data_IF_348069136903
#
_entry.id   IF_348069136903
#
_cell.length_a   1.000
_cell.length_b   1.000
_cell.length_c   1.000
_cell.angle_alpha   90.00
_cell.angle_beta   90.00
_cell.angle_gamma   90.00
#
_symmetry.space_group_name_H-M   'P 1'
#
loop_
_entity.id
_entity.type
_entity.pdbx_description
1 polymer ?
#
# COMPACT_ATOMS: atom_id res chain seq x y z
N UNK A 1 -20.68 11.83 -22.26
CA UNK A 1 -19.82 10.66 -20.99
C UNK A 1 -18.57 11.21 -20.52
N UNK A 2 -18.48 10.95 -19.23
CA UNK A 2 -17.83 10.72 -18.12
C UNK A 2 -15.98 11.06 -18.92
N UNK A 3 -15.01 12.02 -18.86
CA UNK A 3 -13.97 11.78 -19.13
C UNK A 3 -13.13 10.35 -18.84
N UNK A 4 -12.70 9.91 -19.65
CA UNK A 4 -11.68 8.60 -19.28
C UNK A 4 -10.72 9.15 -17.58
N UNK A 5 -11.30 8.75 -16.47
CA UNK A 5 -10.19 8.59 -15.36
C UNK A 5 -8.74 8.13 -15.93
N UNK A 6 -7.52 9.60 -15.66
CA UNK A 6 -6.45 8.67 -15.94
C UNK A 6 -6.02 7.57 -15.43
N UNK A 7 -5.33 6.47 -15.53
CA UNK A 7 -4.73 5.60 -15.60
C UNK A 7 -3.97 5.35 -14.38
N UNK A 8 -3.88 4.87 -13.21
CA UNK A 8 -3.59 5.05 -12.01
C UNK A 8 -2.39 3.96 -11.65
N UNK A 9 -1.95 3.60 -12.63
CA UNK A 9 -1.02 2.19 -12.72
C UNK A 9 0.30 2.62 -12.77
N UNK A 10 0.93 1.36 -11.46
CA UNK A 10 2.61 1.35 -11.37
C UNK A 10 3.38 0.81 -12.66
N UNK A 11 4.19 1.26 -13.08
CA UNK A 11 5.08 0.37 -14.00
C UNK A 11 5.53 -1.24 -14.22
N UNK A 12 4.93 -2.16 -14.92
CA UNK A 12 5.05 -3.62 -14.59
C UNK A 12 6.43 -3.65 -14.07
N UNK A 13 6.84 -4.66 -13.27
CA UNK A 13 8.35 -5.12 -13.29
C UNK A 13 8.40 -5.90 -14.60
N UNK A 14 9.73 -5.90 -15.20
CA UNK A 14 9.44 -7.43 -16.01
C UNK A 14 9.65 -8.44 -15.64
N UNK A 15 9.32 -9.52 -16.12
CA UNK A 15 9.31 -10.83 -15.85
C UNK A 15 10.61 -11.67 -14.76
N UNK A 16 11.53 -10.69 -15.94
CA UNK A 16 13.22 -11.43 -14.57
C UNK A 16 13.28 -10.44 -13.38
N UNK A 17 12.81 -9.41 -13.46
CA UNK A 17 13.09 -8.57 -11.93
C UNK A 17 11.54 -9.01 -11.04
N UNK A 18 10.69 -9.71 -11.30
CA UNK A 18 9.60 -10.22 -10.18
C UNK A 18 10.20 -11.26 -9.42
N UNK A 19 9.80 -10.99 -8.17
CA UNK A 19 10.16 -12.26 -7.24
C UNK A 19 9.54 -13.35 -7.78
N UNK A 20 10.09 -14.24 -7.32
CA UNK A 20 10.14 -15.95 -7.56
C UNK A 20 9.35 -16.39 -5.93
N UNK A 21 8.35 -15.65 -6.03
CA UNK A 21 7.30 -16.06 -4.26
C UNK A 21 7.33 -17.96 -3.87
N UNK A 22 6.69 -18.71 -5.20
CA UNK A 22 6.50 -19.37 -4.77
C UNK A 22 7.51 -20.18 -4.91
N UNK A 23 8.96 -20.12 -5.58
CA UNK A 23 10.17 -20.89 -5.32
C UNK A 23 10.73 -20.47 -4.46
N UNK A 24 10.29 -19.43 -3.45
CA UNK A 24 10.96 -18.70 -2.38
C UNK A 24 10.27 -19.33 -1.00
N UNK A 25 9.35 -19.52 -1.05
CA UNK A 25 8.01 -20.02 -0.30
C UNK A 25 8.40 -21.80 -0.37
N UNK A 26 9.00 -22.54 -1.34
CA UNK A 26 9.38 -23.67 -1.24
C UNK A 26 10.98 -23.92 -0.68
N UNK A 27 11.75 -23.31 -1.09
CA UNK A 27 13.47 -23.17 -0.66
C UNK A 27 12.83 -23.12 1.43
N UNK A 28 11.79 -22.06 1.52
CA UNK A 28 11.96 -21.57 3.53
C UNK A 28 11.04 -23.06 3.85
N UNK A 29 10.02 -23.71 3.01
CA UNK A 29 9.42 -24.71 3.65
C UNK A 29 10.60 -25.73 4.06
N UNK A 30 11.60 -25.99 2.76
CA UNK A 30 12.46 -27.20 2.31
C UNK A 30 13.62 -27.25 4.06
N UNK A 31 13.63 -25.96 4.22
CA UNK A 31 14.73 -25.18 5.35
C UNK A 31 13.87 -25.98 6.18
N UNK A 32 12.65 -25.41 6.77
CA UNK A 32 11.93 -25.91 8.29
C UNK A 32 11.77 -27.22 8.21
N UNK A 33 11.63 -28.25 6.81
CA UNK A 33 11.16 -29.51 7.27
C UNK A 33 12.41 -30.29 7.14
N UNK A 34 13.70 -29.91 6.76
CA UNK A 34 14.31 -30.53 6.13
C UNK A 34 15.39 -31.45 7.78
N UNK A 35 14.54 -31.33 9.30
CA UNK A 35 14.99 -31.94 9.80
C UNK A 35 14.53 -33.51 9.58
N UNK A 36 13.15 -33.53 9.67
CA UNK A 36 12.21 -34.29 9.55
C UNK A 36 12.67 -35.24 8.13
N UNK A 37 13.14 -34.73 6.99
CA UNK A 37 13.48 -35.64 6.08
C UNK A 37 14.64 -36.04 6.53
N UNK A 38 15.51 -35.67 7.61
CA UNK A 38 16.85 -36.15 8.06
C UNK A 38 16.54 -37.50 9.03
N UNK A 39 15.55 -37.44 9.80
CA UNK A 39 15.04 -38.34 10.62
C UNK A 39 14.58 -39.58 9.37
N UNK A 40 14.12 -38.95 8.36
CA UNK A 40 12.86 -40.20 7.64
C UNK A 40 14.08 -41.14 7.17
N UNK A 41 15.52 -40.78 6.31
CA UNK A 41 16.19 -40.91 6.16
C UNK A 41 17.05 -42.43 6.83
N UNK A 42 17.24 -41.31 8.24
CA UNK A 42 18.06 -42.22 8.81
C UNK A 42 17.21 -43.17 9.51
N UNK A 43 15.70 -43.29 10.27
CA UNK A 43 14.91 -44.37 10.19
C UNK A 43 15.18 -44.29 12.15
N UNK A 44 15.60 -43.48 12.59
CA UNK A 44 15.68 -43.30 14.03
C UNK A 44 15.70 -41.60 14.39
N UNK A 45 14.94 -40.82 15.17
CA UNK A 45 15.17 -40.18 16.46
C UNK A 45 16.18 -39.83 16.65
N UNK A 46 17.43 -39.27 16.42
CA UNK A 46 18.94 -39.50 17.03
C UNK A 46 19.53 -38.48 16.13
N UNK A 47 20.90 -37.79 17.11
CA UNK A 47 22.01 -36.41 16.72
C UNK A 47 22.13 -36.87 15.44
N UNK A 48 22.26 -38.03 14.69
CA UNK A 48 22.88 -38.31 13.47
C UNK A 48 21.71 -38.48 12.20
N UNK A 49 20.24 -38.55 12.56
CA UNK A 49 19.13 -37.69 11.87
C UNK A 49 19.12 -36.39 11.75
N UNK A 50 19.46 -35.41 12.49
CA UNK A 50 19.42 -33.95 12.75
C UNK A 50 20.65 -33.66 11.86
N UNK A 51 21.48 -34.39 12.11
CA UNK A 51 22.84 -33.75 11.03
C UNK A 51 22.68 -33.79 9.47
N UNK A 52 22.28 -35.05 9.48
CA UNK A 52 21.80 -35.41 8.11
C UNK A 52 20.46 -34.61 7.77
N UNK A 53 19.44 -34.48 8.34
CA UNK A 53 18.72 -33.23 7.96
C UNK A 53 19.64 -31.89 8.08
N UNK A 54 20.01 -31.40 8.80
CA UNK A 54 21.02 -30.33 8.32
C UNK A 54 21.73 -30.14 7.00
N UNK A 55 22.56 -30.84 6.92
CA UNK A 55 23.08 -31.06 5.48
C UNK A 55 22.32 -31.24 3.90
N UNK A 56 20.91 -31.36 4.32
CA UNK A 56 19.81 -31.50 3.63
C UNK A 56 19.33 -29.63 3.22
N UNK A 57 19.39 -29.37 4.51
CA UNK A 57 18.29 -27.77 4.63
C UNK A 57 19.79 -26.72 3.66
N UNK A 58 21.01 -27.00 3.45
CA UNK A 58 21.98 -26.91 2.81
C UNK A 58 21.70 -26.71 1.07
N UNK A 59 20.90 -27.38 0.37
CA UNK A 59 20.22 -27.44 -0.79
C UNK A 59 19.46 -26.57 -1.01
N UNK A 60 17.98 -26.37 0.16
CA UNK A 60 17.10 -25.14 -0.59
C UNK A 60 17.85 -23.91 0.00
N UNK A 61 19.03 -23.93 1.18
CA UNK A 61 19.64 -22.46 0.78
C UNK A 61 20.76 -22.34 0.21
N UNK A 62 21.08 -23.12 -0.73
CA UNK A 62 21.78 -23.19 -1.90
C UNK A 62 21.10 -21.88 -2.95
N UNK A 63 19.37 -22.98 -2.81
CA UNK A 63 18.44 -22.38 -3.61
C UNK A 63 18.32 -20.84 -3.53
N UNK A 64 18.33 -20.59 -2.14
CA UNK A 64 17.91 -19.08 -1.72
C UNK A 64 18.74 -17.80 -2.73
N UNK A 65 20.02 -18.69 -2.12
CA UNK A 65 21.14 -17.67 -2.24
C UNK A 65 21.13 -17.37 -3.94
N UNK A 66 20.92 -18.52 -5.29
CA UNK A 66 20.46 -18.18 -6.49
C UNK A 66 19.71 -17.51 -6.71
N UNK A 67 18.32 -18.05 -5.92
CA UNK A 67 16.95 -16.91 -6.76
C UNK A 67 17.31 -15.23 -6.05
N UNK A 68 17.93 -15.05 -4.93
CA UNK A 68 18.53 -13.58 -4.68
C UNK A 68 19.36 -13.08 -6.00
N UNK A 69 20.02 -13.89 -6.19
CA UNK A 69 21.40 -13.57 -7.31
C UNK A 69 20.52 -13.17 -8.73
N UNK A 70 19.64 -13.78 -8.51
CA UNK A 70 18.67 -13.74 -9.94
C UNK A 70 17.52 -12.47 -9.88
N UNK A 71 17.23 -12.35 -8.78
CA UNK A 71 16.28 -11.32 -8.71
C UNK A 71 17.48 -9.56 -8.26
N UNK A 72 18.73 -10.13 -8.04
CA UNK A 72 19.46 -8.76 -8.56
C UNK A 72 20.40 -8.31 -9.17
N UNK A 73 20.03 -9.57 -10.34
CA UNK A 73 20.56 -9.29 -11.93
C UNK A 73 19.11 -9.02 -12.52
N UNK A 74 17.97 -9.15 -12.09
CA UNK A 74 16.92 -8.43 -12.69
C UNK A 74 16.77 -7.43 -12.40
N UNK A 75 16.48 -6.47 -11.07
CA UNK A 75 16.47 -5.35 -10.97
C UNK A 75 17.57 -4.37 -11.30
N UNK A 76 18.62 -5.02 -11.53
CA UNK A 76 19.60 -4.59 -12.41
C UNK A 76 19.59 -3.78 -13.43
N UNK A 77 18.65 -4.63 -14.32
CA UNK A 77 18.09 -4.44 -15.43
C UNK A 77 17.04 -3.16 -15.85
N UNK A 78 16.48 -3.16 -14.57
CA UNK A 78 15.88 -2.06 -14.76
C UNK A 78 15.94 -0.84 -14.27
N UNK A 79 15.42 0.40 -15.40
CA UNK A 79 15.54 1.72 -14.80
C UNK A 79 15.31 1.86 -13.46
N UNK A 80 16.29 2.90 -13.19
CA UNK A 80 16.28 3.45 -11.66
C UNK A 80 15.11 4.11 -11.06
N UNK A 81 14.49 4.82 -12.55
CA UNK A 81 13.32 5.48 -11.70
C UNK A 81 12.05 4.16 -11.66
N UNK A 82 11.71 3.61 -13.00
CA UNK A 82 11.27 2.51 -12.10
C UNK A 82 11.23 1.38 -11.35
N UNK A 83 12.65 1.48 -10.71
CA UNK A 83 12.51 0.71 -9.70
C UNK A 83 12.37 1.48 -8.07
N UNK A 84 12.65 2.92 -8.34
CA UNK A 84 12.39 3.65 -7.24
C UNK A 84 11.01 3.42 -6.93
N UNK A 85 10.23 3.77 -8.52
CA UNK A 85 8.59 3.86 -8.44
C UNK A 85 8.12 2.55 -7.82
N UNK A 86 8.58 1.41 -7.96
CA UNK A 86 8.26 0.13 -7.47
C UNK A 86 8.51 -0.31 -5.73
N UNK A 87 9.35 0.26 -5.20
CA UNK A 87 10.09 0.79 -3.95
C UNK A 87 8.88 1.15 -3.09
N UNK A 88 8.75 2.77 -3.54
CA UNK A 88 8.65 3.94 -2.52
C UNK A 88 6.64 3.83 -3.44
N UNK A 89 6.46 3.78 -4.65
CA UNK A 89 4.85 3.91 -5.05
C UNK A 89 5.18 5.07 -6.32
N UNK A 90 4.02 5.34 -6.76
CA UNK A 90 4.02 6.48 -7.94
C UNK A 90 3.53 7.48 -7.13
N UNK A 91 4.28 8.85 -7.35
CA UNK A 91 4.16 9.86 -6.91
C UNK A 91 3.56 10.37 -8.24
N UNK A 92 1.67 11.01 -8.06
CA UNK A 92 1.20 11.55 -9.24
C UNK A 92 1.08 12.91 -8.64
N UNK A 93 2.02 13.84 -9.40
CA UNK A 93 1.69 15.39 -9.11
C UNK A 93 0.17 15.99 -9.12
N UNK A 94 -0.33 17.42 -8.79
CA UNK A 94 -1.34 17.79 -8.44
C UNK A 94 -1.57 18.12 -10.13
N UNK A 95 -0.26 18.99 -10.90
CA UNK A 95 -0.22 19.36 -12.37
C UNK A 95 -1.37 18.49 -12.94
N UNK A 96 -1.89 19.10 -14.14
CA UNK A 96 -2.57 17.99 -15.22
C UNK A 96 -3.90 17.35 -14.76
N UNK A 97 -4.50 17.36 -13.00
CA UNK A 97 -5.45 16.64 -13.15
C UNK A 97 -6.49 16.97 -14.10
N UNK A 98 -7.82 16.32 -14.17
CA UNK A 98 -8.89 16.65 -14.93
C UNK A 98 -9.57 17.69 -13.65
N UNK A 99 -10.05 18.85 -14.60
CA UNK A 99 -11.19 19.49 -13.64
C UNK A 99 -12.33 19.12 -12.50
N UNK A 100 -12.52 19.15 -11.77
CA UNK A 100 -13.67 18.58 -10.93
C UNK A 100 -14.14 19.55 -10.03
N UNK A 101 -15.53 20.03 -10.39
CA UNK A 101 -16.57 20.69 -9.27
C UNK A 101 -16.97 20.33 -8.06
N UNK A 102 -16.35 21.27 -7.08
CA UNK A 102 -16.85 20.93 -5.65
C UNK A 102 -18.27 21.17 -5.27
N UNK A 103 -18.89 20.76 -4.42
CA UNK A 103 -18.55 19.52 -3.27
C UNK A 103 -18.91 18.18 -3.92
N UNK A 104 -17.97 17.05 -4.15
CA UNK A 104 -18.23 15.65 -4.96
C UNK A 104 -18.17 15.33 -3.76
N UNK A 105 -18.96 14.05 -3.59
CA UNK A 105 -19.19 12.93 -2.73
C UNK A 105 -19.10 11.74 -3.22
N UNK A 106 -18.18 10.98 -2.79
CA UNK A 106 -17.89 9.33 -2.93
C UNK A 106 -18.39 8.80 -1.61
N UNK A 107 -19.34 7.62 -1.83
CA UNK A 107 -20.41 6.89 -1.31
C UNK A 107 -20.33 5.65 -0.86
N UNK A 108 -19.71 5.34 0.01
CA UNK A 108 -20.03 3.30 -0.16
C UNK A 108 -21.18 2.97 0.72
N UNK A 109 -21.11 1.54 1.03
CA UNK A 109 -22.38 1.04 1.92
C UNK A 109 -21.65 1.30 3.28
N UNK A 110 -21.05 2.13 3.54
CA UNK A 110 -21.28 1.79 5.21
C UNK A 110 -20.62 3.43 5.93
N UNK A 111 -19.49 4.40 4.84
CA UNK A 111 -18.84 5.02 4.57
C UNK A 111 -18.90 6.32 3.57
N UNK A 112 -18.72 7.44 3.89
CA UNK A 112 -18.68 8.30 2.59
C UNK A 112 -17.33 9.46 2.82
N UNK A 113 -17.02 10.24 1.71
CA UNK A 113 -15.91 10.95 1.73
C UNK A 113 -16.09 12.20 0.92
N UNK A 114 -16.63 13.39 0.85
CA UNK A 114 -16.67 14.40 0.26
C UNK A 114 -15.49 15.37 0.39
N UNK A 115 -15.61 15.88 -1.08
CA UNK A 115 -14.43 16.67 -1.29
C UNK A 115 -14.63 17.88 -1.59
N UNK A 116 -14.51 19.13 -0.62
CA UNK A 116 -14.96 20.55 -0.19
C UNK A 116 -14.00 21.07 -0.98
N UNK A 117 -14.32 23.02 -1.38
CA UNK A 117 -13.17 24.06 -1.85
C UNK A 117 -12.35 24.12 -0.55
N UNK A 118 -13.26 23.98 0.74
CA UNK A 118 -11.91 24.57 2.08
C UNK A 118 -11.28 22.92 2.31
N UNK A 119 -12.05 21.99 2.46
CA UNK A 119 -11.14 21.07 2.85
C UNK A 119 -11.87 19.35 2.42
N UNK A 120 -11.80 18.36 3.09
CA UNK A 120 -12.26 16.97 3.36
C UNK A 120 -13.39 16.66 4.36
N UNK A 121 -14.14 15.84 3.79
CA UNK A 121 -15.01 15.94 5.24
C UNK A 121 -15.35 14.38 4.93
N UNK A 122 -15.29 13.58 6.19
CA UNK A 122 -15.69 12.23 6.10
C UNK A 122 -16.43 11.84 6.93
N UNK A 123 -17.11 10.89 6.77
CA UNK A 123 -18.01 10.13 8.03
C UNK A 123 -17.12 9.07 8.68
N UNK A 124 -17.94 9.18 9.72
CA UNK A 124 -17.10 8.71 11.40
C UNK A 124 -16.59 7.22 10.75
N UNK A 125 -17.41 6.33 10.33
CA UNK A 125 -17.55 5.44 9.94
C UNK A 125 -16.43 5.17 8.69
N UNK A 126 -15.43 6.32 7.96
CA UNK A 126 -14.75 6.22 7.13
C UNK A 126 -13.33 6.48 8.43
N UNK A 127 -13.24 6.75 9.21
CA UNK A 127 -12.32 7.06 9.90
C UNK A 127 -12.00 5.86 10.53
N UNK A 128 -10.23 5.04 10.46
CA UNK A 128 -9.94 4.14 11.46
C UNK A 128 -8.87 4.66 11.69
N UNK A 129 -7.82 5.67 12.17
CA UNK A 129 -7.18 6.13 12.70
C UNK A 129 -6.24 7.50 12.63
N UNK A 130 -6.26 8.10 13.80
CA UNK A 130 -5.46 9.18 13.92
C UNK A 130 -4.04 9.37 14.30
N UNK A 131 -2.94 9.93 14.10
CA UNK A 131 -1.66 9.89 14.96
C UNK A 131 -1.26 11.62 14.60
N UNK A 132 -0.85 12.09 15.33
CA UNK A 132 0.49 12.99 15.33
C UNK A 132 1.42 13.65 16.30
N UNK A 133 2.40 14.08 15.98
CA UNK A 133 3.46 14.12 17.56
C UNK A 133 3.05 14.55 18.56
N UNK A 134 2.31 15.41 18.84
CA UNK A 134 1.69 15.63 20.52
C UNK A 134 0.43 14.43 20.53
N UNK A 135 0.21 13.59 20.02
CA UNK A 135 -0.74 12.77 20.16
C UNK A 135 -2.07 13.22 19.54
N UNK A 136 -2.69 12.26 19.43
CA UNK A 136 -4.67 12.38 18.95
C UNK A 136 -4.84 13.64 19.30
N UNK A 137 -4.98 14.34 20.11
CA UNK A 137 -5.47 15.67 20.77
C UNK A 137 -5.40 16.44 19.86
N UNK A 138 -4.08 17.02 19.72
CA UNK A 138 -3.77 17.89 19.00
C UNK A 138 -4.03 17.97 17.56
N UNK A 139 -3.81 16.55 17.19
CA UNK A 139 -4.85 16.15 15.61
C UNK A 139 -6.54 16.50 15.41
N UNK A 140 -6.86 16.16 16.69
CA UNK A 140 -8.28 16.69 16.90
C UNK A 140 -8.62 17.78 16.84
N UNK A 141 -7.89 19.03 17.93
CA UNK A 141 -7.93 20.13 17.61
C UNK A 141 -7.80 20.95 16.40
N UNK A 142 -7.13 20.49 15.69
CA UNK A 142 -6.75 20.63 13.87
C UNK A 142 -7.78 20.52 13.02
N UNK A 143 -8.29 19.02 13.35
CA UNK A 143 -9.24 18.77 12.63
C UNK A 143 -10.90 19.07 13.34
N UNK A 144 -11.70 19.83 12.33
CA UNK A 144 -12.71 20.46 13.39
C UNK A 144 -13.98 19.53 12.87
N UNK A 145 -14.08 19.12 14.18
CA UNK A 145 -15.20 17.75 14.13
C UNK A 145 -16.71 18.72 13.59
N UNK A 146 -17.15 18.48 12.56
CA UNK A 146 -17.73 19.53 11.66
C UNK A 146 -19.03 19.44 11.95
N UNK A 147 -19.98 18.28 12.77
CA UNK A 147 -20.90 18.29 13.35
C UNK A 147 -21.28 17.32 14.48
N UNK A 148 -22.27 17.76 15.39
CA UNK A 148 -22.59 16.31 16.15
C UNK A 148 -23.15 14.93 15.84
N UNK A 149 -22.65 14.97 14.53
CA UNK A 149 -22.82 13.42 13.84
C UNK A 149 -21.34 12.83 13.69
N UNK A 150 -20.07 13.31 14.22
CA UNK A 150 -19.27 12.70 14.52
C UNK A 150 -18.31 12.46 13.37
N UNK A 151 -18.67 13.95 12.12
CA UNK A 151 -18.02 13.76 10.95
C UNK A 151 -16.98 14.70 11.44
N UNK A 152 -15.80 14.64 10.32
CA UNK A 152 -14.49 14.58 10.42
C UNK A 152 -14.06 15.61 9.22
N UNK A 153 -13.49 16.48 9.63
CA UNK A 153 -13.52 17.53 8.47
C UNK A 153 -11.73 17.74 8.58
N UNK A 154 -11.32 17.49 7.50
CA UNK A 154 -9.48 18.06 7.02
C UNK A 154 -9.21 19.31 6.29
N UNK A 155 -8.61 20.54 6.41
CA UNK A 155 -8.81 21.66 5.35
C UNK A 155 -7.80 21.22 4.84
N UNK A 156 -7.90 21.45 3.42
CA UNK A 156 -6.78 21.07 2.38
C UNK A 156 -5.64 21.74 2.49
N UNK A 157 -5.01 23.03 3.47
CA UNK A 157 -3.85 23.65 3.39
C UNK A 157 -3.08 22.70 4.95
N UNK A 158 -3.94 22.04 5.50
CA UNK A 158 -3.22 21.02 6.47
C UNK A 158 -2.76 19.25 6.14
N UNK A 159 -3.21 19.07 4.70
CA UNK A 159 -2.42 18.26 4.02
C UNK A 159 -1.46 18.38 2.96
N UNK A 160 -0.31 17.54 3.16
CA UNK A 160 0.57 17.28 2.21
C UNK A 160 0.54 16.39 1.02
N UNK A 161 0.20 15.39 1.86
CA UNK A 161 -0.09 14.18 0.83
C UNK A 161 -1.33 13.36 0.56
N UNK A 162 -1.68 12.60 -0.77
CA UNK A 162 -2.21 11.09 -0.41
C UNK A 162 -1.73 10.46 -0.53
N UNK A 163 -1.53 9.61 0.66
CA UNK A 163 -0.97 8.10 -0.05
C UNK A 163 -2.47 6.73 -0.08
N UNK A 164 -2.37 6.02 -0.82
CA UNK A 164 -2.45 4.57 -0.78
C UNK A 164 -1.83 3.76 -0.46
N UNK A 165 -2.26 3.20 0.75
CA UNK A 165 -1.34 1.55 1.24
C UNK A 165 -2.08 1.02 1.52
N UNK A 166 -1.29 -0.17 1.58
CA UNK A 166 -1.98 -1.83 1.43
C UNK A 166 -0.91 -2.59 2.09
N UNK A 167 -0.93 -2.31 3.75
CA UNK A 167 0.28 -2.54 4.64
C UNK A 167 -0.67 -3.87 5.06
N UNK A 168 -0.01 -4.87 5.00
CA UNK A 168 -0.86 -6.56 4.53
C UNK A 168 -1.92 -6.78 6.28
N UNK A 169 -2.51 -7.78 6.23
CA UNK A 169 -3.74 -8.42 7.05
C UNK A 169 -4.88 -7.37 7.45
N UNK A 170 -4.40 -6.23 7.01
CA UNK A 170 -5.12 -4.82 7.48
C UNK A 170 -6.20 -4.34 6.11
N UNK A 171 -7.88 -3.84 6.72
CA UNK A 171 -8.41 -3.37 5.91
C UNK A 171 -7.92 -1.81 4.97
N UNK A 172 -7.60 -2.08 3.90
CA UNK A 172 -7.41 -1.42 2.64
C UNK A 172 -7.64 0.30 3.07
N UNK A 173 -6.76 1.40 2.84
CA UNK A 173 -7.10 2.21 3.95
C UNK A 173 -6.11 3.60 2.21
N UNK A 174 -6.38 4.78 2.67
CA UNK A 174 -6.23 6.15 2.14
C UNK A 174 -5.11 6.82 3.77
N UNK A 175 -4.86 7.13 3.13
CA UNK A 175 -3.52 8.08 4.31
C UNK A 175 -3.45 9.54 3.99
N UNK A 176 -4.15 10.42 4.36
CA UNK A 176 -3.61 11.70 4.34
C UNK A 176 -2.72 12.08 5.63
N UNK A 177 -1.54 12.27 4.66
CA UNK A 177 -0.36 12.96 5.53
C UNK A 177 -0.70 14.57 5.50
N UNK A 178 -0.40 14.93 7.07
CA UNK A 178 -0.89 15.90 7.81
C UNK A 178 0.89 16.86 7.87
N UNK A 179 0.52 18.11 7.72
CA UNK A 179 1.68 19.06 8.12
C UNK A 179 1.44 19.34 9.53
N UNK A 180 2.37 19.82 10.52
CA UNK A 180 4.02 19.78 10.27
C UNK A 180 3.84 18.35 9.78
N UNK A 181 3.60 17.66 11.18
CA UNK A 181 3.74 15.91 10.67
C UNK A 181 2.54 15.27 11.02
N UNK A 182 2.21 14.10 11.01
CA UNK A 182 0.91 13.78 11.51
C UNK A 182 0.46 12.79 10.11
N UNK A 183 -1.07 12.17 10.57
CA UNK A 183 -1.49 11.49 9.38
C UNK A 183 -3.21 10.85 9.89
N UNK A 184 -3.87 11.07 9.14
CA UNK A 184 -5.59 10.55 9.09
C UNK A 184 -5.73 9.12 7.90
N UNK A 185 -5.90 8.17 9.04
CA UNK A 185 -6.28 6.80 7.90
C UNK A 185 -7.83 6.52 7.74
N UNK A 186 -7.87 6.99 6.77
CA UNK A 186 -9.57 6.94 5.98
C UNK A 186 -9.76 5.18 5.27
N UNK A 187 -10.83 4.96 5.68
CA UNK A 187 -11.13 3.56 5.00
C UNK A 187 -11.34 4.26 3.23
N UNK A 188 -10.65 2.96 2.18
CA UNK A 188 -10.43 2.97 1.25
C UNK A 188 -11.93 2.32 0.78
N UNK A 189 -12.14 3.01 -0.43
CA UNK A 189 -13.11 2.25 -1.52
C UNK A 189 -12.37 1.23 -1.86
N UNK A 190 -13.05 -0.06 -2.23
CA UNK A 190 -12.72 -1.22 -2.86
C UNK A 190 -12.22 -1.10 -4.04
N UNK A 191 -11.15 -1.42 -4.26
CA UNK A 191 -9.80 -0.74 -5.81
C UNK A 191 -10.99 -1.48 -6.58
N UNK A 192 -11.04 -0.73 -8.09
CA UNK A 192 -11.47 -1.35 -8.95
C UNK A 192 -12.72 -0.31 -9.34
N UNK A 193 -13.19 0.19 -7.88
CA UNK A 193 -14.60 0.75 -8.07
C UNK A 193 -14.11 2.37 -8.64
N UNK A 194 -14.89 2.58 -9.82
CA UNK A 194 -14.62 4.15 -10.27
C UNK A 194 -14.92 4.86 -9.63
N UNK A 195 -15.24 5.30 -8.37
CA UNK A 195 -15.52 6.28 -7.33
C UNK A 195 -14.07 6.48 -6.46
N UNK A 196 -13.09 5.47 -6.72
CA UNK A 196 -11.92 5.71 -6.44
C UNK A 196 -10.99 6.60 -7.05
N UNK A 197 -10.59 6.32 -8.28
CA UNK A 197 -10.19 7.26 -9.56
C UNK A 197 -10.99 8.62 -9.56
N UNK A 198 -12.12 8.91 -9.48
CA UNK A 198 -12.73 10.21 -9.23
C UNK A 198 -12.28 10.87 -7.80
N UNK A 199 -12.17 9.89 -6.75
CA UNK A 199 -11.95 10.76 -5.42
C UNK A 199 -10.49 11.44 -5.85
N UNK A 200 -9.62 10.31 -6.40
CA UNK A 200 -7.98 11.12 -6.49
C UNK A 200 -7.47 12.36 -7.68
N UNK A 201 -8.73 11.87 -8.52
CA UNK A 201 -8.58 13.16 -9.73
C UNK A 201 -9.22 14.22 -8.53
N UNK A 202 -10.38 14.11 -8.05
CA UNK A 202 -10.79 15.39 -7.53
C UNK A 202 -9.71 15.82 -6.00
N UNK A 203 -9.29 15.02 -5.25
CA UNK A 203 -7.69 15.46 -4.31
C UNK A 203 -6.71 16.22 -5.57
N UNK A 204 -6.82 15.82 -6.40
CA UNK A 204 -5.39 16.59 -7.12
C UNK A 204 -5.82 18.07 -8.10
N UNK A 205 -7.42 17.54 -8.18
CA UNK A 205 -7.78 19.28 -8.76
C UNK A 205 -7.89 19.99 -7.66
N UNK A 206 -9.30 19.47 -6.84
CA UNK A 206 -9.92 20.56 -5.66
C UNK A 206 -8.91 20.64 -4.94
N UNK A 207 -7.92 19.95 -4.03
CA UNK A 207 -7.14 19.97 -3.01
C UNK A 207 -5.81 20.32 -3.78
N UNK A 208 -5.54 20.03 -4.87
CA UNK A 208 -3.66 20.86 -5.34
C UNK A 208 -3.02 19.48 -4.48
N UNK A 209 -3.34 18.58 -4.02
CA UNK A 209 -2.40 17.76 -3.20
C UNK A 209 -2.04 16.45 -4.26
N UNK A 210 -0.30 15.80 -4.09
CA UNK A 210 0.33 15.06 -5.00
C UNK A 210 -0.33 13.83 -4.09
N UNK A 211 -0.69 12.94 -5.05
CA UNK A 211 -1.25 11.44 -4.84
C UNK A 211 0.52 10.20 -4.90
N UNK A 212 0.39 9.49 -3.59
CA UNK A 212 1.20 8.44 -3.66
C UNK A 212 0.50 7.36 -3.80
N UNK A 213 1.00 6.22 -4.80
CA UNK A 213 0.47 5.04 -5.09
C UNK A 213 1.37 4.14 -4.35
N UNK A 214 0.87 3.41 -3.61
CA UNK A 214 1.77 2.21 -2.89
C UNK A 214 1.34 1.11 -3.99
N UNK A 215 0.27 0.67 -4.41
CA UNK A 215 -0.55 -0.39 -4.95
C UNK A 215 -1.13 0.07 -5.85
N UNK A 216 -1.36 -1.02 -6.97
CA UNK A 216 -1.98 -0.51 -8.13
C UNK A 216 -3.70 -0.29 -8.09
N UNK A 217 -4.57 0.52 -8.32
CA UNK A 217 -5.61 0.83 -8.80
C UNK A 217 -6.36 -0.35 -9.10
N UNK A 218 -5.78 -1.13 -9.74
CA UNK A 218 -6.44 -2.37 -10.84
C UNK A 218 -5.59 -3.64 -10.51
N UNK A 219 -5.93 -4.02 -10.48
CA UNK A 219 -5.89 -5.94 -10.15
C UNK A 219 -7.35 -6.01 -10.73
N UNK A 220 -7.48 -6.94 -12.24
CA UNK A 220 -8.92 -7.31 -12.52
C UNK A 220 -9.65 -8.43 -11.53
#
# INVERSE_FOLDING_TARGET
>A
MPPPHPVYHRTPLPPGARRKVGWLMLCWMLIVFSPFVGFALHGKVEERGLVLGLYFALLPLCGLLALRRLHRAGLRRVPPDVVDEWRHGRLVPPEGAPPVAPPLRYAGPRHWIELRADGVLASRSALLHLNGEGGIAEVIDSLRVADAAGQYFVPWAAIDGWEIDTDGDGPDFHRLRLRPRGFVLLRRFRAGAGHEAGLLDGVRSIGRVPVLLKDDLTAP
#
